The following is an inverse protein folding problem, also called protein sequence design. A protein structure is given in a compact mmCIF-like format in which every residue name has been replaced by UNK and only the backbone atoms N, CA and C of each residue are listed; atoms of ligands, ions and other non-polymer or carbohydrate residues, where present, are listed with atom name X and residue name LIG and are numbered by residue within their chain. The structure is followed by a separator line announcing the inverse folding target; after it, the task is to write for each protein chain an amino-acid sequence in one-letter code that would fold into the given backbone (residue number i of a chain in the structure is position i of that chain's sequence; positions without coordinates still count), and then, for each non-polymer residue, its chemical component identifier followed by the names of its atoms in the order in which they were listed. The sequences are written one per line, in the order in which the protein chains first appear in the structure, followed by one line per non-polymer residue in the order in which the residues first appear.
data_IF_955478387104
#
_entry.id   IF_955478387104
#
_cell.length_a   1.000
_cell.length_b   1.000
_cell.length_c   1.000
_cell.angle_alpha   90.00
_cell.angle_beta   90.00
_cell.angle_gamma   90.00
#
_symmetry.space_group_name_H-M   'P 1'
#
loop_
_entity.id
_entity.type
_entity.pdbx_description
1 polymer ?
#
# COMPACT_ATOMS: atom_id res chain seq x y z
N UNK A 1 -23.52 -0.03 -12.70
CA UNK A 1 -23.65 0.43 -11.42
C UNK A 1 -22.52 0.70 -10.65
N UNK A 2 -21.80 2.16 -10.62
CA UNK A 2 -20.03 2.34 -10.19
C UNK A 2 -19.76 1.91 -8.96
N UNK A 3 -18.80 1.18 -8.86
CA UNK A 3 -18.53 1.07 -7.08
C UNK A 3 -17.55 2.00 -6.47
N UNK A 4 -18.92 2.21 -5.57
CA UNK A 4 -18.11 3.38 -4.30
C UNK A 4 -16.72 3.61 -4.00
N UNK A 5 -16.29 2.40 -4.04
CA UNK A 5 -15.07 2.17 -3.18
C UNK A 5 -13.85 2.70 -4.42
N UNK A 6 -14.41 2.15 -5.68
CA UNK A 6 -13.34 1.84 -6.77
C UNK A 6 -13.37 3.53 -7.54
N UNK A 7 -14.31 4.03 -7.62
CA UNK A 7 -14.68 5.51 -7.79
C UNK A 7 -13.75 6.35 -6.73
N UNK A 8 -13.96 6.01 -5.44
CA UNK A 8 -12.47 6.79 -4.62
C UNK A 8 -11.33 6.36 -4.97
N UNK A 9 -10.94 5.54 -4.81
CA UNK A 9 -9.72 5.01 -5.31
C UNK A 9 -9.05 5.51 -6.69
N UNK A 10 -9.89 5.90 -7.48
CA UNK A 10 -9.33 6.23 -8.83
C UNK A 10 -9.39 7.77 -8.71
N UNK A 11 -10.12 8.53 -7.76
CA UNK A 11 -9.64 10.11 -7.35
C UNK A 11 -8.68 9.89 -6.61
N UNK A 12 -7.94 9.09 -5.67
CA UNK A 12 -6.76 9.13 -4.63
C UNK A 12 -6.20 9.01 -5.53
N UNK A 13 -5.79 8.07 -6.91
CA UNK A 13 -4.68 7.85 -7.59
C UNK A 13 -4.82 9.01 -8.72
N UNK A 14 -5.82 9.71 -9.18
CA UNK A 14 -5.42 10.77 -10.17
C UNK A 14 -4.85 12.34 -8.68
N UNK A 15 -5.26 12.65 -7.81
CA UNK A 15 -4.48 13.14 -7.01
C UNK A 15 -2.95 13.09 -6.43
N UNK A 16 -2.78 11.45 -6.81
CA UNK A 16 -1.08 11.54 -6.58
C UNK A 16 -0.59 11.36 -7.70
N UNK A 17 -0.71 11.33 -9.22
CA UNK A 17 -0.65 11.17 -10.09
C UNK A 17 -0.15 12.64 -10.71
N UNK A 18 -0.58 14.03 -9.54
CA UNK A 18 -0.18 14.96 -9.97
C UNK A 18 1.35 15.55 -9.75
N UNK A 19 1.89 14.40 -9.17
CA UNK A 19 3.74 14.43 -9.00
C UNK A 19 3.85 13.40 -9.56
N UNK A 20 4.93 13.61 -10.60
CA UNK A 20 5.28 12.66 -11.44
C UNK A 20 6.46 11.26 -10.66
N UNK A 21 6.80 11.53 -9.53
CA UNK A 21 7.62 10.44 -8.70
C UNK A 21 6.24 9.74 -8.22
N UNK A 22 5.60 9.84 -8.23
CA UNK A 22 4.19 9.11 -7.31
C UNK A 22 3.30 8.37 -8.65
N UNK A 23 3.56 8.49 -9.82
CA UNK A 23 2.78 7.46 -11.00
C UNK A 23 3.24 6.48 -11.13
N UNK A 24 2.24 5.64 -11.36
CA UNK A 24 2.18 4.40 -11.56
C UNK A 24 1.81 3.45 -12.99
N UNK A 25 2.03 3.96 -13.88
CA UNK A 25 1.24 4.15 -15.58
C UNK A 25 3.11 3.27 -16.23
N UNK A 26 4.02 3.68 -15.89
CA UNK A 26 5.38 2.96 -16.59
C UNK A 26 5.79 1.48 -16.22
N UNK A 27 4.56 0.44 -16.02
CA UNK A 27 4.74 -0.37 -15.74
C UNK A 27 3.65 -1.29 -15.67
N UNK A 28 2.08 -1.10 -15.80
CA UNK A 28 0.79 -2.00 -15.95
C UNK A 28 0.67 -2.77 -14.46
N UNK A 29 1.10 -2.09 -13.41
CA UNK A 29 1.13 -2.94 -12.09
C UNK A 29 -0.55 -2.77 -11.50
N UNK A 30 -0.73 -1.61 -11.51
CA UNK A 30 -1.83 -1.57 -10.90
C UNK A 30 -3.03 -0.76 -12.33
N UNK A 31 -4.43 -1.12 -12.30
CA UNK A 31 -5.20 -0.28 -13.01
C UNK A 31 -6.34 0.09 -12.34
N UNK A 32 -7.02 1.13 -12.31
CA UNK A 32 -8.45 0.93 -11.50
C UNK A 32 -9.09 1.10 -12.31
N UNK A 33 -10.39 0.56 -12.56
CA UNK A 33 -11.33 0.70 -13.65
C UNK A 33 -13.04 1.12 -12.62
N UNK A 34 -13.74 1.04 -12.88
CA UNK A 34 -15.04 1.52 -12.40
C UNK A 34 -15.47 0.15 -11.55
N UNK A 35 -15.37 -1.07 -11.88
CA UNK A 35 -15.34 -2.50 -11.70
C UNK A 35 -14.61 -3.25 -11.71
N UNK A 36 -12.93 -2.63 -11.79
CA UNK A 36 -12.17 -4.16 -11.24
C UNK A 36 -10.82 -3.09 -10.57
N UNK A 37 -9.91 -3.78 -10.04
CA UNK A 37 -8.38 -3.51 -9.31
C UNK A 37 -7.41 -4.23 -10.51
N UNK A 38 -7.28 -4.57 -11.63
CA UNK A 38 -6.52 -4.93 -12.59
C UNK A 38 -5.06 -5.25 -11.66
N UNK A 39 -4.55 -6.18 -11.30
CA UNK A 39 -2.91 -6.30 -11.45
C UNK A 39 -2.61 -7.41 -12.02
N UNK A 40 -1.09 -8.07 -12.52
CA UNK A 40 -0.61 -8.97 -13.53
C UNK A 40 -1.25 -10.06 -12.56
N UNK A 41 -1.99 -10.08 -11.86
CA UNK A 41 -2.68 -11.89 -10.93
C UNK A 41 -4.38 -11.50 -11.40
N UNK A 42 -4.77 -10.49 -12.61
CA UNK A 42 -5.74 -10.87 -12.33
C UNK A 42 -6.81 -9.37 -11.39
N UNK A 43 -8.03 -9.20 -11.35
CA UNK A 43 -8.63 -8.62 -10.50
C UNK A 43 -8.71 -8.94 -9.06
N UNK A 44 -8.01 -8.14 -8.37
CA UNK A 44 -7.53 -7.97 -6.95
C UNK A 44 -9.08 -7.52 -5.98
N UNK A 45 -9.51 -6.95 -6.28
CA UNK A 45 -10.69 -6.32 -5.79
C UNK A 45 -11.87 -7.05 -5.21
N UNK A 46 -12.25 -8.28 -5.82
CA UNK A 46 -13.50 -9.60 -4.72
C UNK A 46 -12.75 -10.03 -3.77
N UNK A 47 -10.69 -10.19 -3.94
CA UNK A 47 -10.59 -11.11 -2.30
C UNK A 47 -10.72 -9.77 -1.37
N UNK A 48 -10.71 -8.33 -1.25
CA UNK A 48 -10.61 -7.25 -0.75
C UNK A 48 -11.66 -7.07 -0.02
N UNK A 49 -13.42 -7.89 -0.50
CA UNK A 49 -14.55 -7.92 0.03
C UNK A 49 -14.83 -9.01 0.71
N UNK A 50 -14.43 -10.46 0.16
CA UNK A 50 -14.24 -11.45 0.87
C UNK A 50 -14.36 -11.35 2.24
N UNK A 51 -13.58 -10.60 3.02
CA UNK A 51 -13.40 -10.36 4.76
C UNK A 51 -13.61 -8.68 4.81
N UNK A 52 -14.67 -7.82 5.10
CA UNK A 52 -14.88 -6.70 5.60
C UNK A 52 -14.69 -6.01 6.93
N UNK A 53 -14.03 -4.64 7.02
CA UNK A 53 -13.76 -5.08 8.27
C UNK A 53 -14.87 -4.31 8.77
N UNK A 54 -15.53 -4.37 9.93
CA UNK A 54 -16.22 -4.07 10.98
C UNK A 54 -16.31 -2.16 11.18
N UNK A 55 -15.46 -1.51 11.13
CA UNK A 55 -15.01 -0.28 10.90
C UNK A 55 -16.30 0.50 10.19
N UNK A 56 -16.70 1.38 10.54
CA UNK A 56 -17.89 2.47 9.96
C UNK A 56 -17.25 2.88 8.71
N UNK A 57 -17.90 2.58 7.72
CA UNK A 57 -17.67 3.86 6.64
C UNK A 57 -16.92 5.27 7.00
N UNK A 58 -16.29 5.65 6.69
CA UNK A 58 -15.38 7.10 6.86
C UNK A 58 -14.75 7.23 5.51
N UNK A 59 -14.48 8.55 4.86
CA UNK A 59 -13.82 9.10 4.35
C UNK A 59 -13.23 10.24 4.96
N UNK A 60 -11.99 10.72 4.73
CA UNK A 60 -11.27 11.84 4.75
C UNK A 60 -11.70 13.05 3.35
N UNK A 61 -11.96 14.14 3.48
CA UNK A 61 -12.06 14.92 2.32
C UNK A 61 -10.63 14.72 1.46
N UNK A 62 -11.12 14.35 0.30
CA UNK A 62 -9.77 14.18 -0.59
C UNK A 62 -8.87 15.68 -1.04
N UNK A 63 -9.36 16.71 -0.50
CA UNK A 63 -8.94 18.25 -0.59
C UNK A 63 -7.83 17.95 0.65
N UNK A 64 -7.74 17.27 1.55
CA UNK A 64 -6.77 17.43 2.43
C UNK A 64 -5.37 16.40 1.69
N UNK A 65 -5.67 15.25 1.12
CA UNK A 65 -4.77 14.61 0.33
C UNK A 65 -4.29 15.51 -0.86
N UNK A 66 -4.83 16.59 -1.25
CA UNK A 66 -4.25 17.21 -2.18
C UNK A 66 -3.48 18.19 -1.59
N UNK A 67 -3.88 18.49 -0.37
CA UNK A 67 -2.73 19.76 0.37
C UNK A 67 -1.52 18.74 0.78
N UNK A 68 -1.74 17.19 0.97
CA UNK A 68 -0.67 16.54 1.79
C UNK A 68 0.34 16.22 0.39
N UNK A 69 -0.39 16.03 -0.65
CA UNK A 69 0.40 16.12 -2.18
C UNK A 69 1.35 17.74 -2.13
N UNK A 70 0.71 18.20 -1.97
CA UNK A 70 0.92 19.88 -2.45
C UNK A 70 2.25 20.08 -1.73
N UNK A 71 2.07 19.56 -0.22
CA UNK A 71 2.79 20.27 0.95
C UNK A 71 4.25 19.66 0.86
N UNK A 72 4.19 18.15 0.65
CA UNK A 72 5.48 17.57 0.36
C UNK A 72 6.04 17.63 -1.06
N UNK A 73 5.36 17.85 -2.15
CA UNK A 73 5.96 18.40 -3.38
C UNK A 73 6.76 19.54 -3.02
N UNK A 74 6.01 20.94 -2.69
CA UNK A 74 6.76 21.95 -2.28
C UNK A 74 7.93 22.15 -1.57
N UNK A 75 7.84 20.94 -0.91
CA UNK A 75 9.32 21.00 -0.07
C UNK A 75 10.33 19.81 -0.39
N UNK A 76 10.59 19.53 -1.67
CA UNK A 76 10.57 18.07 -2.51
C UNK A 76 11.04 17.21 -1.56
N UNK A 77 10.27 16.57 -0.80
CA UNK A 77 9.94 15.43 0.25
C UNK A 77 10.34 14.25 -0.29
N UNK A 78 8.93 14.14 -1.25
CA UNK A 78 8.95 13.24 -2.01
C UNK A 78 9.91 12.27 -2.53
N UNK A 79 10.54 10.93 -2.21
CA UNK A 79 11.81 10.35 -3.26
C UNK A 79 10.63 9.75 -4.31
N UNK A 80 9.80 8.70 -3.81
CA UNK A 80 9.42 7.62 -4.79
C UNK A 80 8.14 7.25 -4.33
N UNK A 81 7.22 6.63 -5.34
CA UNK A 81 6.02 5.80 -4.63
C UNK A 81 6.82 4.35 -4.58
N UNK A 82 6.30 3.70 -3.56
CA UNK A 82 7.39 2.10 -3.23
C UNK A 82 6.30 0.95 -3.50
N UNK A 83 5.37 1.17 -3.55
CA UNK A 83 4.55 -0.18 -3.91
C UNK A 83 2.89 0.45 -3.00
N UNK A 84 2.30 -0.62 -3.89
CA UNK A 84 0.65 -0.41 -3.88
C UNK A 84 0.39 -1.75 -2.78
N UNK A 85 0.04 -1.53 -1.34
CA UNK A 85 -0.37 -3.18 -0.82
C UNK A 85 -1.54 -3.66 -0.93
N UNK A 86 -1.79 -4.77 -0.81
CA UNK A 86 -3.54 -5.73 -0.59
C UNK A 86 -2.96 -6.62 0.95
N UNK A 87 -3.40 -6.39 1.30
CA UNK A 87 -4.03 -6.62 2.62
C UNK A 87 -5.09 -7.86 2.57
N UNK A 88 -5.56 -9.46 2.54
CA UNK A 88 -7.17 -9.85 2.80
C UNK A 88 -6.80 -10.80 2.61
N UNK A 89 -8.09 -11.32 3.21
CA UNK A 89 -8.10 -12.82 3.56
C UNK A 89 -8.24 -13.92 2.71
N UNK A 90 -7.67 -15.31 2.96
CA UNK A 90 -7.15 -16.52 2.57
C UNK A 90 -7.98 -17.59 3.30
N UNK A 91 -8.28 -18.65 2.57
CA UNK A 91 -8.41 -19.45 3.75
C UNK A 91 -7.15 -20.62 3.88
N UNK A 92 -6.09 -20.49 2.86
CA UNK A 92 -4.65 -21.04 3.41
C UNK A 92 -3.49 -20.27 2.54
N UNK A 93 -2.28 -19.95 2.96
CA UNK A 93 -1.32 -19.06 2.39
C UNK A 93 -0.68 -19.39 1.64
N UNK A 94 -0.45 -20.88 1.91
CA UNK A 94 0.55 -22.08 0.81
C UNK A 94 -0.23 -22.21 -0.26
N UNK A 95 -1.73 -22.25 -0.76
CA UNK A 95 -2.37 -22.37 -1.75
C UNK A 95 -2.50 -21.02 -2.53
N UNK A 96 -2.67 -20.28 -1.97
CA UNK A 96 -2.66 -18.34 -1.76
C UNK A 96 -1.31 -18.52 -2.65
N UNK A 97 0.09 -18.61 -1.93
CA UNK A 97 1.37 -18.94 -2.87
C UNK A 97 1.42 -19.66 -4.25
N UNK A 98 1.12 -20.81 -4.03
CA UNK A 98 0.70 -21.47 -5.31
C UNK A 98 0.29 -21.00 -6.44
N UNK A 99 -0.95 -20.47 -6.52
CA UNK A 99 -1.93 -19.76 -7.48
C UNK A 99 -1.54 -18.19 -7.83
N UNK A 100 -0.48 -17.68 -7.28
CA UNK A 100 -0.05 -16.16 -7.31
C UNK A 100 1.09 -16.59 -8.34
N UNK A 101 1.78 -17.86 -8.13
CA UNK A 101 2.92 -18.54 -8.59
C UNK A 101 2.65 -18.64 -10.47
N UNK A 102 1.28 -19.51 -10.32
CA UNK A 102 0.92 -19.79 -11.74
C UNK A 102 0.34 -19.02 -12.16
N UNK A 103 0.09 -17.82 -12.02
CA UNK A 103 -0.36 -16.28 -12.56
C UNK A 103 0.89 -15.54 -12.97
N UNK A 104 1.83 -15.36 -12.14
CA UNK A 104 3.04 -14.41 -12.64
C UNK A 104 3.66 -15.12 -13.52
N UNK A 105 3.84 -16.21 -13.64
CA UNK A 105 4.44 -17.27 -14.95
C UNK A 105 3.20 -16.89 -16.42
N UNK A 106 2.42 -16.30 -15.84
CA UNK A 106 2.01 -15.76 -17.77
C UNK A 106 2.33 -14.53 -18.01
N UNK A 107 3.06 -13.50 -16.84
CA UNK A 107 3.22 -12.20 -16.97
C UNK A 107 4.71 -12.35 -17.30
N UNK A 108 4.95 -10.87 -17.52
CA UNK A 108 6.80 -10.44 -17.43
C UNK A 108 6.78 -10.13 -16.54
N UNK A 109 6.34 -10.04 -15.16
CA UNK A 109 6.74 -10.10 -13.72
C UNK A 109 7.11 -11.00 -13.09
N UNK A 110 7.99 -10.75 -12.10
CA UNK A 110 8.85 -11.66 -10.95
C UNK A 110 8.34 -11.67 -9.36
N UNK A 111 7.77 -12.41 -9.03
CA UNK A 111 7.07 -12.87 -7.99
C UNK A 111 8.42 -12.98 -6.60
N UNK A 112 8.85 -12.36 -5.49
CA UNK A 112 9.21 -12.17 -4.76
C UNK A 112 8.65 -12.45 -3.69
N UNK A 113 9.80 -13.06 -2.35
CA UNK A 113 9.16 -13.40 -1.20
C UNK A 113 9.86 -12.45 0.24
N UNK A 114 9.25 -11.47 1.10
CA UNK A 114 10.52 -11.54 2.25
C UNK A 114 9.72 -12.08 3.17
N UNK A 115 11.29 -12.36 3.85
CA UNK A 115 11.69 -13.07 4.99
C UNK A 115 11.20 -12.05 6.15
N UNK A 116 9.92 -12.25 6.87
CA UNK A 116 9.17 -11.62 7.43
C UNK A 116 9.57 -12.24 8.77
N UNK A 117 10.01 -11.52 10.26
CA UNK A 117 9.93 -11.93 11.64
C UNK A 117 8.74 -12.59 11.71
N UNK A 118 7.42 -12.66 11.37
CA UNK A 118 6.40 -12.58 11.60
C UNK A 118 5.59 -14.27 10.92
N UNK A 119 4.73 -15.05 11.21
CA UNK A 119 4.19 -16.08 10.32
C UNK A 119 3.45 -15.52 8.92
N UNK A 120 3.60 -13.64 8.66
CA UNK A 120 2.95 -13.24 7.44
C UNK A 120 3.88 -13.92 6.10
N UNK A 121 2.86 -14.14 4.99
CA UNK A 121 3.51 -14.19 3.88
C UNK A 121 3.25 -13.06 3.11
N UNK A 122 4.76 -11.94 3.21
CA UNK A 122 5.05 -11.13 2.44
C UNK A 122 5.07 -11.57 0.94
N UNK A 123 4.31 -11.01 -0.30
CA UNK A 123 4.79 -11.53 -1.76
C UNK A 123 4.69 -9.67 -2.19
N UNK A 124 5.53 -9.81 -2.79
CA UNK A 124 5.88 -8.49 -3.87
C UNK A 124 5.93 -8.59 -5.42
N UNK A 125 5.15 -8.34 -6.20
CA UNK A 125 5.27 -8.37 -7.66
C UNK A 125 5.85 -7.22 -8.48
N UNK A 126 6.69 -7.33 -9.20
CA UNK A 126 7.08 -6.42 -10.27
C UNK A 126 8.40 -6.77 -11.05
N UNK A 127 9.34 -5.64 -10.64
CA UNK A 127 11.07 -5.75 -11.36
C UNK A 127 11.71 -4.93 -10.43
N UNK A 128 12.82 -5.93 -9.77
CA UNK A 128 13.58 -5.10 -8.77
C UNK A 128 15.08 -5.38 -9.48
N UNK A 129 15.54 -5.73 -10.43
CA UNK A 129 16.69 -5.22 -11.42
C UNK A 129 16.62 -3.01 -11.36
N UNK A 130 15.47 -2.66 -11.28
CA UNK A 130 15.52 -1.11 -10.89
C UNK A 130 14.62 -0.74 -9.76
N UNK A 131 15.59 -0.92 -8.74
CA UNK A 131 14.89 -0.97 -7.42
C UNK A 131 13.80 0.36 -7.36
N UNK A 132 14.29 1.39 -8.12
CA UNK A 132 13.44 2.23 -7.53
C UNK A 132 11.74 2.47 -7.99
N UNK A 133 11.69 1.28 -8.87
CA UNK A 133 10.23 1.11 -9.36
C UNK A 133 9.12 0.80 -8.49
N UNK A 134 7.97 1.35 -8.75
CA UNK A 134 7.13 0.96 -7.66
C UNK A 134 6.79 -1.12 -7.35
N UNK A 135 6.66 -1.53 -6.55
CA UNK A 135 5.74 -2.99 -6.39
C UNK A 135 4.51 -2.94 -5.97
N UNK A 136 3.74 -4.25 -6.38
CA UNK A 136 2.64 -4.47 -5.43
C UNK A 136 2.98 -5.50 -4.41
N UNK A 137 2.47 -4.85 -3.54
CA UNK A 137 2.23 -5.86 -2.24
C UNK A 137 1.76 -6.74 -2.35
N UNK A 138 1.13 -7.97 -2.00
CA UNK A 138 0.26 -8.76 -1.31
C UNK A 138 0.28 -9.52 0.10
N UNK A 139 -0.37 -9.23 0.96
CA UNK A 139 -0.35 -10.14 2.53
C UNK A 139 -1.49 -10.31 2.46
N UNK A 140 -1.53 -12.01 2.04
CA UNK A 140 -2.69 -12.84 2.16
C UNK A 140 -2.46 -13.49 3.34
N UNK A 141 -3.71 -13.76 4.46
CA UNK A 141 -3.95 -13.50 5.75
C UNK A 141 -4.97 -15.10 6.25
N UNK A 142 -3.98 -15.61 6.40
CA UNK A 142 -4.99 -17.17 6.54
C UNK A 142 -5.50 -17.61 7.83
N UNK A 143 -5.15 -17.12 9.23
CA UNK A 143 -5.29 -16.65 10.44
C UNK A 143 -5.01 -15.64 10.88
N UNK A 144 -5.35 -15.34 12.00
CA UNK A 144 -5.37 -14.13 12.87
C UNK A 144 -6.27 -13.79 14.10
N UNK A 145 -5.79 -13.97 15.16
CA UNK A 145 -6.62 -13.72 16.51
C UNK A 145 -6.34 -11.99 17.19
N UNK A 146 -5.41 -11.44 16.16
CA UNK A 146 -5.26 -9.81 16.68
C UNK A 146 -6.61 -9.10 16.99
N UNK A 147 -6.79 -8.70 18.05
CA UNK A 147 -7.89 -7.82 18.47
C UNK A 147 -7.81 -6.47 17.43
N UNK A 148 -6.84 -6.18 16.83
CA UNK A 148 -6.54 -5.00 15.85
C UNK A 148 -7.15 -4.94 14.25
N UNK A 149 -7.92 -6.56 14.41
CA UNK A 149 -8.10 -7.03 12.90
C UNK A 149 -8.84 -6.38 11.82
N UNK A 150 -9.73 -5.62 12.45
CA UNK A 150 -10.54 -4.70 12.05
C UNK A 150 -9.85 -3.47 11.19
N UNK A 151 -8.90 -3.04 11.70
CA UNK A 151 -7.86 -1.42 11.56
C UNK A 151 -6.90 -2.13 10.32
N UNK A 152 -6.68 -3.21 10.49
CA UNK A 152 -5.78 -3.46 9.60
C UNK A 152 -6.18 -4.69 8.60
N UNK A 153 -7.46 -5.12 8.28
CA UNK A 153 -7.87 -6.25 7.31
C UNK A 153 -9.12 -6.34 7.14
N UNK A 154 -9.82 -6.04 5.78
CA UNK A 154 -8.73 -5.81 4.55
C UNK A 154 -8.14 -4.28 4.56
N UNK A 155 -6.45 -4.51 3.87
CA UNK A 155 -6.67 -2.52 3.26
C UNK A 155 -5.84 -2.75 1.75
N UNK A 156 -6.19 -1.51 1.52
CA UNK A 156 -5.08 -1.12 0.54
C UNK A 156 -4.39 0.20 0.99
N UNK A 157 -3.05 -0.23 0.76
CA UNK A 157 -1.72 0.77 0.75
C UNK A 157 -0.66 1.02 0.30
N UNK A 158 -0.78 1.96 0.62
CA UNK A 158 -0.21 3.55 -0.88
C UNK A 158 1.22 4.17 -0.08
N UNK A 159 2.18 3.10 -0.30
CA UNK A 159 3.68 3.24 0.25
C UNK A 159 4.29 4.20 -0.40
N UNK A 160 4.70 5.24 -0.11
CA UNK A 160 5.09 6.54 -0.12
C UNK A 160 6.73 7.06 0.86
N UNK A 161 7.92 6.66 -0.47
CA UNK A 161 9.13 7.23 0.12
C UNK A 161 9.00 8.69 0.89
N UNK A 162 9.83 8.84 1.17
CA UNK A 162 10.02 10.46 1.56
C UNK A 162 11.33 10.81 2.35
N UNK A 163 12.24 12.14 1.82
CA UNK A 163 13.40 12.40 2.50
C UNK A 163 12.78 12.94 3.82
N UNK A 164 11.89 12.93 4.87
CA UNK A 164 11.47 13.16 6.15
C UNK A 164 12.07 12.32 6.89
N UNK A 165 11.88 12.79 8.52
CA UNK A 165 11.81 11.78 10.01
C UNK A 165 10.65 11.90 9.91
N UNK A 166 10.11 10.85 10.86
CA UNK A 166 8.91 10.46 11.13
C UNK A 166 8.28 11.73 12.29
N UNK A 167 8.90 12.31 12.64
CA UNK A 167 8.28 13.79 13.18
C UNK A 167 7.67 14.99 12.22
N UNK A 168 8.67 15.25 11.37
CA UNK A 168 8.11 16.09 10.45
C UNK A 168 7.11 15.78 9.46
N UNK A 169 7.35 14.11 9.30
CA UNK A 169 5.85 13.42 8.71
C UNK A 169 4.59 13.83 9.35
N UNK A 170 4.54 13.41 10.90
CA UNK A 170 3.12 13.71 11.94
C UNK A 170 3.12 15.07 12.00
N UNK A 171 3.73 16.08 12.02
CA UNK A 171 3.89 17.32 11.48
C UNK A 171 3.33 17.95 10.50
N UNK A 172 3.16 17.54 9.52
CA UNK A 172 3.49 17.90 8.15
C UNK A 172 1.57 17.59 8.09
N UNK A 173 1.22 16.11 8.34
CA UNK A 173 0.04 15.30 8.94
C UNK A 173 -0.88 16.29 9.13
N UNK A 174 -0.50 16.34 10.42
CA UNK A 174 -1.61 16.86 11.52
C UNK A 174 -2.16 18.16 10.99
N UNK A 175 -0.96 19.18 10.59
CA UNK A 175 -1.33 20.41 9.97
C UNK A 175 -2.02 20.53 8.59
N UNK A 176 -2.13 19.38 7.85
CA UNK A 176 -2.55 19.11 6.46
C UNK A 176 -3.89 18.64 6.51
N UNK A 177 -4.55 17.74 7.98
CA UNK A 177 -5.95 16.85 8.49
C UNK A 177 -6.16 17.68 9.01
N UNK A 178 -5.71 18.95 9.62
CA UNK A 178 -6.05 19.62 10.64
C UNK A 178 -6.80 18.72 11.83
N UNK A 179 -5.93 18.08 12.35
CA UNK A 179 -5.78 16.65 13.26
C UNK A 179 -7.05 15.87 12.82
N UNK A 180 -7.58 15.75 11.73
CA UNK A 180 -8.68 14.56 11.38
C UNK A 180 -8.16 13.50 12.34
N UNK A 181 -6.97 13.53 11.62
CA UNK A 181 -6.35 11.72 11.62
C UNK A 181 -5.38 11.97 13.00
N UNK A 182 -4.71 10.55 13.26
CA UNK A 182 -3.93 9.94 14.18
C UNK A 182 -2.84 8.83 13.37
N UNK A 183 -1.83 9.74 13.35
CA UNK A 183 -0.65 9.08 12.64
C UNK A 183 -0.03 8.06 13.67
N UNK A 184 -0.37 6.93 13.05
CA UNK A 184 -0.12 5.63 13.80
C UNK A 184 2.02 5.38 13.33
N UNK A 185 2.96 5.75 13.74
CA UNK A 185 4.30 5.19 13.99
C UNK A 185 4.54 3.58 13.58
N UNK A 186 5.46 3.33 12.55
CA UNK A 186 5.65 2.09 13.00
C UNK A 186 7.43 1.76 12.85
N UNK A 187 7.84 1.34 14.17
CA UNK A 187 8.91 1.36 14.72
C UNK A 187 9.73 -0.12 14.99
N UNK A 188 11.01 -0.19 14.69
CA UNK A 188 11.82 -1.12 14.55
C UNK A 188 12.93 -0.49 15.34
N UNK A 189 13.41 -1.56 15.83
CA UNK A 189 14.29 -0.91 17.42
C UNK A 189 14.28 0.40 17.88
N UNK A 190 13.13 1.46 18.02
CA UNK A 190 13.04 2.67 18.71
C UNK A 190 13.28 3.45 16.95
N UNK A 191 13.27 3.28 15.98
CA UNK A 191 13.98 3.83 15.22
C UNK A 191 12.46 3.96 14.10
N UNK A 192 11.75 5.17 13.50
CA UNK A 192 10.56 5.42 12.93
C UNK A 192 10.52 5.28 11.67
N UNK A 193 10.19 4.09 11.05
CA UNK A 193 10.60 3.74 9.50
C UNK A 193 9.14 3.96 8.66
N UNK A 194 7.97 3.94 8.88
CA UNK A 194 6.72 4.24 8.53
C UNK A 194 5.69 5.16 9.17
N UNK A 195 5.45 6.18 8.68
CA UNK A 195 4.21 6.59 9.58
C UNK A 195 3.03 6.74 8.59
N UNK A 196 2.16 5.75 9.06
CA UNK A 196 0.64 5.21 8.52
C UNK A 196 -0.16 6.62 9.17
N UNK A 197 -1.14 6.15 7.96
CA UNK A 197 -2.40 7.28 8.15
C UNK A 197 -3.34 6.63 7.18
N UNK A 198 -4.63 6.33 7.91
CA UNK A 198 -5.96 5.64 7.63
C UNK A 198 -6.58 7.01 6.81
N UNK A 199 -7.02 6.95 5.64
CA UNK A 199 -7.67 8.17 5.22
C UNK A 199 -9.11 7.75 4.82
N UNK A 200 -9.31 6.75 5.15
CA UNK A 200 -10.49 5.83 5.20
C UNK A 200 -11.44 4.73 5.40
N UNK A 201 -12.29 4.04 5.45
CA UNK A 201 -13.07 3.21 5.69
C UNK A 201 -14.01 3.20 4.35
N UNK A 202 -13.93 2.09 3.56
CA UNK A 202 -14.99 2.40 2.52
C UNK A 202 -15.55 0.61 1.64
N UNK A 203 -16.53 0.70 2.07
CA UNK A 203 -17.10 -0.59 1.54
C UNK A 203 -16.87 -1.68 2.46
N UNK A 204 -16.35 -1.32 4.02
CA UNK A 204 -15.19 -2.29 5.17
C UNK A 204 -13.89 -2.29 4.52
N UNK A 205 -13.67 -1.56 3.44
CA UNK A 205 -12.17 -1.90 3.17
C UNK A 205 -11.39 -0.46 3.88
N UNK A 206 -10.45 -1.00 4.49
CA UNK A 206 -9.20 0.16 5.07
C UNK A 206 -8.56 0.95 3.68
N UNK A 207 -8.10 1.99 3.40
CA UNK A 207 -6.84 3.11 2.56
C UNK A 207 -6.42 3.27 3.81
N UNK A 208 -5.45 3.36 3.59
CA UNK A 208 -3.55 3.99 4.19
C UNK A 208 -2.94 4.76 3.55
N UNK A 209 -2.35 5.63 3.62
CA UNK A 209 -1.19 6.05 3.04
C UNK A 209 0.11 6.17 4.36
N UNK A 210 0.68 5.28 3.96
CA UNK A 210 1.83 5.06 4.33
C UNK A 210 2.86 6.08 3.63
N UNK A 211 3.77 6.97 4.72
CA UNK A 211 4.96 7.91 4.55
C UNK A 211 6.27 7.20 5.00
N UNK A 212 6.55 6.98 4.30
CA UNK A 212 8.57 6.12 4.96
C UNK A 212 9.44 7.17 4.98
N UNK A 213 10.27 7.17 5.90
CA UNK A 213 11.27 7.87 6.52
C UNK A 213 12.09 7.94 5.67
N UNK A 214 13.04 9.03 5.79
CA UNK A 214 14.32 8.81 5.55
C UNK A 214 15.34 7.89 6.02
N UNK A 215 14.86 7.17 6.91
CA UNK A 215 15.14 5.99 7.85
C UNK A 215 15.10 4.71 7.08
N UNK A 216 14.24 4.44 6.10
CA UNK A 216 14.27 3.13 5.46
C UNK A 216 15.03 3.13 3.85
N UNK A 217 15.76 2.56 4.22
CA UNK A 217 17.30 1.75 2.91
C UNK A 217 16.34 0.49 1.99
N UNK A 218 14.92 0.98 1.27
CA UNK A 218 15.10 0.32 0.07
C UNK A 218 15.23 -0.25 -1.25
N UNK A 219 16.67 0.20 -1.27
CA UNK A 219 17.66 -0.53 -2.05
C UNK A 219 18.32 -1.77 -1.57
N UNK A 220 18.72 -1.72 0.08
CA UNK A 220 19.13 -2.61 0.81
C UNK A 220 18.12 -3.63 0.91
N UNK A 221 16.67 -3.17 1.32
CA UNK A 221 15.57 -4.47 1.70
C UNK A 221 15.31 -5.09 0.31
N UNK A 222 15.05 -4.26 -0.82
CA UNK A 222 14.94 -4.96 -2.26
C UNK A 222 15.70 -6.08 -2.53
N UNK A 223 17.11 -5.68 -2.35
CA UNK A 223 18.25 -6.56 -2.73
C UNK A 223 18.85 -7.60 -1.45
N UNK A 224 18.78 -7.78 -0.66
CA UNK A 224 18.80 -8.50 0.23
C UNK A 224 17.61 -9.15 0.96
N UNK A 225 16.57 -8.91 1.40
CA UNK A 225 15.45 -9.06 2.13
C UNK A 225 14.41 -9.98 0.79
N UNK A 226 14.69 -9.59 -0.28
CA UNK A 226 13.53 -9.76 -1.49
C UNK A 226 14.00 -11.39 -1.93
N UNK A 227 13.56 -12.45 -1.72
CA UNK A 227 13.95 -13.82 -2.29
C UNK A 227 13.09 -13.75 -3.89
N UNK A 228 13.76 -13.52 -4.85
CA UNK A 228 12.99 -14.33 -6.21
C UNK A 228 12.24 -15.45 -5.57
N UNK A 229 10.72 -16.03 -6.11
CA UNK A 229 10.54 -17.09 -5.87
C UNK A 229 10.24 -17.35 -7.14
N UNK A 230 10.23 -16.58 -8.83
CA UNK A 230 9.71 -17.02 -10.32
C UNK A 230 10.17 -15.70 -10.92
#
# INVERSE_FOLDING_TARGET
MENKVLVILKNIFNILARNDKLFLESNNLVEFSDSEIKTPIGDIFPFLLNQKSNLKDQIIDTNFLVKLVDALSKNNSIVRLNHIGFCYKVDSQEKEKERLIELIKQSKFHLYQEQSNDDGLWLFIGNTDDWENPLIELLPVEKTNDHWVDYWLPHIQIDIDTALTGKEIEDTVRSTFNNTIEPYQIKIDGVVYIVRNRIGVIGGVNINIDLATNSRNVQIARQNSLIKVI
#
